data_IF_988123452823
#
_entry.id   IF_988123452823
#
_cell.length_a   1.000
_cell.length_b   1.000
_cell.length_c   1.000
_cell.angle_alpha   90.00
_cell.angle_beta   90.00
_cell.angle_gamma   90.00
#
_symmetry.space_group_name_H-M   'P 1'
#
loop_
_entity.id
_entity.type
_entity.pdbx_description
1 polymer ?
#
# COMPACT_ATOMS: atom_id res chain seq x y z
N UNK A 1 0.62 3.41 26.47
CA UNK A 1 1.13 2.14 25.67
C UNK A 1 2.17 1.64 25.43
N UNK A 2 2.36 0.36 26.65
CA UNK A 2 3.28 -0.68 26.62
C UNK A 2 3.92 -1.15 25.13
N UNK A 3 5.03 -0.94 24.39
CA UNK A 3 5.35 -1.71 24.14
C UNK A 3 5.01 -3.40 23.51
N UNK A 4 4.64 -3.80 22.70
CA UNK A 4 4.25 -5.52 22.23
C UNK A 4 4.97 -5.65 21.45
N UNK A 5 5.04 -7.23 21.81
CA UNK A 5 6.35 -8.11 20.81
C UNK A 5 5.76 -8.62 19.56
N UNK A 6 6.79 -7.98 18.40
CA UNK A 6 6.20 -8.10 16.88
C UNK A 6 6.51 -9.25 17.12
N UNK A 7 6.38 -10.64 17.42
CA UNK A 7 6.33 -12.12 17.11
C UNK A 7 4.92 -12.43 17.71
N UNK A 8 4.28 -11.66 18.53
CA UNK A 8 2.89 -11.97 18.68
C UNK A 8 1.89 -11.30 17.51
N UNK A 9 2.49 -10.15 17.15
CA UNK A 9 1.32 -9.74 15.93
C UNK A 9 1.72 -10.48 14.49
N UNK A 10 3.22 -10.62 14.50
CA UNK A 10 3.45 -12.05 12.96
C UNK A 10 2.54 -13.02 13.01
N UNK A 11 3.01 -13.74 14.35
CA UNK A 11 2.07 -15.29 14.50
C UNK A 11 0.28 -14.84 14.21
N UNK A 12 0.08 -13.90 15.51
CA UNK A 12 -1.52 -13.31 15.06
C UNK A 12 -1.83 -13.27 13.68
N UNK A 13 -1.24 -12.45 13.00
CA UNK A 13 -1.41 -12.26 11.66
C UNK A 13 -1.18 -13.24 10.89
N UNK A 14 -0.13 -14.28 10.50
CA UNK A 14 0.23 -15.22 10.15
C UNK A 14 -0.67 -16.54 9.74
N UNK A 15 -1.61 -16.32 11.10
CA UNK A 15 -2.80 -17.28 11.67
C UNK A 15 -3.88 -16.89 10.40
N UNK A 16 -4.30 -15.08 10.40
CA UNK A 16 -5.26 -15.23 9.38
C UNK A 16 -4.75 -15.22 8.26
N UNK A 17 -3.64 -14.46 7.70
CA UNK A 17 -3.41 -14.25 6.36
C UNK A 17 -2.00 -15.24 5.77
N UNK A 18 -1.78 -14.59 4.58
CA UNK A 18 -0.44 -14.85 3.75
C UNK A 18 0.24 -13.41 4.27
N UNK A 19 -0.21 -12.43 4.20
CA UNK A 19 0.52 -11.29 3.80
C UNK A 19 -0.53 -10.21 5.16
N UNK A 20 0.50 -9.74 5.98
CA UNK A 20 -0.17 -8.11 6.43
C UNK A 20 0.63 -7.28 6.28
N UNK A 21 -0.36 -5.71 6.13
CA UNK A 21 0.46 -4.50 5.64
C UNK A 21 -0.68 -3.51 6.79
N UNK A 22 -0.67 -2.12 6.69
CA UNK A 22 -1.42 -1.26 7.30
C UNK A 22 -1.78 -0.84 6.23
N UNK A 23 -3.59 -0.19 6.89
CA UNK A 23 -4.43 0.48 6.25
C UNK A 23 -4.18 1.78 5.96
N UNK A 24 -4.04 2.09 4.83
CA UNK A 24 -4.48 3.58 4.59
C UNK A 24 -5.53 4.03 4.66
N UNK A 25 -6.64 3.90 4.59
CA UNK A 25 -7.85 4.40 5.41
C UNK A 25 -7.96 4.39 6.81
N UNK A 26 -7.18 4.17 7.59
CA UNK A 26 -6.72 4.02 9.31
C UNK A 26 -5.81 4.55 9.64
N UNK A 27 -5.17 5.49 8.27
CA UNK A 27 -3.77 6.75 8.92
C UNK A 27 -4.50 8.00 9.41
N UNK A 28 -3.80 8.32 10.01
CA UNK A 28 -4.17 9.42 11.26
C UNK A 28 -4.59 10.84 10.07
N UNK A 29 -3.49 11.03 8.95
CA UNK A 29 -3.71 12.23 8.22
C UNK A 29 -4.19 11.43 6.65
N UNK A 30 -4.56 12.39 5.70
CA UNK A 30 -4.59 11.70 4.31
C UNK A 30 -5.34 10.81 3.77
N UNK A 31 -6.50 9.89 4.85
CA UNK A 31 -7.25 8.71 4.59
C UNK A 31 -7.80 9.05 3.08
N UNK A 32 -7.47 7.64 2.55
CA UNK A 32 -8.02 7.66 1.58
C UNK A 32 -8.23 6.18 1.48
N UNK A 33 -9.17 5.63 0.68
CA UNK A 33 -9.19 4.19 -0.22
C UNK A 33 -9.81 3.67 -1.70
N UNK A 34 -9.38 5.02 -2.27
CA UNK A 34 -9.67 4.47 -3.81
C UNK A 34 -8.35 5.40 -4.57
N UNK A 35 -7.78 4.75 -5.30
CA UNK A 35 -6.68 4.59 -6.16
C UNK A 35 -6.59 6.11 -7.07
N UNK A 36 -7.85 6.56 -7.20
CA UNK A 36 -7.76 7.64 -7.89
C UNK A 36 -7.76 9.05 -7.53
N UNK A 37 -8.45 9.05 -6.11
CA UNK A 37 -8.59 10.22 -5.14
C UNK A 37 -6.91 10.14 -4.64
N UNK A 38 -6.62 8.92 -4.46
CA UNK A 38 -4.75 9.12 -4.35
C UNK A 38 -4.21 9.76 -5.31
N UNK A 39 -4.18 9.51 -6.27
CA UNK A 39 -3.71 9.79 -7.83
C UNK A 39 -4.05 11.63 -7.51
N UNK A 40 -5.21 12.24 -7.46
CA UNK A 40 -5.55 13.66 -7.61
C UNK A 40 -4.47 14.22 -6.32
N UNK A 41 -5.07 13.48 -5.05
CA UNK A 41 -3.95 13.68 -3.83
C UNK A 41 -2.62 14.11 -4.32
N UNK A 42 -1.93 13.35 -4.79
CA UNK A 42 -0.39 13.65 -5.23
C UNK A 42 -0.16 14.51 -5.81
N UNK A 43 -0.94 14.99 -7.37
CA UNK A 43 -1.07 16.18 -7.73
C UNK A 43 -1.44 17.52 -7.26
N UNK A 44 -2.46 17.24 -6.54
CA UNK A 44 -2.34 18.93 -5.69
C UNK A 44 -1.67 19.09 -4.63
N UNK A 45 -1.11 17.86 -3.61
CA UNK A 45 0.34 18.11 -3.28
C UNK A 45 1.53 18.65 -4.02
N UNK A 46 2.09 18.52 -4.73
CA UNK A 46 3.06 18.68 -6.05
C UNK A 46 2.49 20.31 -6.09
N UNK A 47 1.18 20.75 -7.11
CA UNK A 47 1.16 22.01 -7.18
C UNK A 47 1.12 22.99 -5.98
N UNK A 48 1.06 22.62 -4.38
CA UNK A 48 0.44 23.32 -3.53
C UNK A 48 1.88 23.27 -2.63
N UNK A 49 3.03 22.26 -3.10
CA UNK A 49 3.95 22.06 -2.28
C UNK A 49 5.52 22.73 -3.37
N UNK A 50 5.51 22.74 -4.34
CA UNK A 50 5.78 22.55 -5.54
C UNK A 50 7.50 21.35 -4.95
N UNK A 51 6.89 19.91 -4.66
CA UNK A 51 7.14 18.68 -4.62
C UNK A 51 6.84 17.93 -5.29
N UNK A 52 7.09 17.20 -6.33
CA UNK A 52 6.61 16.14 -7.11
C UNK A 52 7.43 15.07 -6.55
N UNK A 53 6.16 13.97 -5.98
CA UNK A 53 6.52 12.65 -5.51
C UNK A 53 6.46 11.56 -6.31
N UNK A 54 5.80 11.43 -7.72
CA UNK A 54 6.68 10.89 -8.54
C UNK A 54 6.13 11.72 -9.90
N UNK A 55 6.62 11.32 -11.19
CA UNK A 55 6.51 11.54 -12.44
C UNK A 55 4.91 11.66 -12.85
N UNK A 56 4.27 13.33 -13.04
CA UNK A 56 2.41 12.82 -13.65
C UNK A 56 2.42 12.19 -14.98
N UNK A 57 3.37 12.41 -15.69
CA UNK A 57 2.76 11.71 -17.29
C UNK A 57 2.85 10.14 -17.07
N UNK A 58 3.62 9.15 -16.03
CA UNK A 58 4.23 8.04 -15.42
C UNK A 58 2.52 7.83 -15.15
N UNK A 59 1.91 8.61 -14.02
CA UNK A 59 1.05 8.02 -12.87
C UNK A 59 -0.21 8.03 -13.91
N UNK A 60 0.15 9.05 -14.57
CA UNK A 60 -1.36 9.60 -15.82
C UNK A 60 -1.57 7.94 -16.74
N UNK A 61 -0.66 7.62 -16.94
CA UNK A 61 -0.84 6.06 -18.07
C UNK A 61 -1.23 5.46 -17.15
N UNK A 62 -0.65 5.10 -16.51
CA UNK A 62 -1.05 3.90 -15.15
C UNK A 62 -2.52 4.10 -15.08
N UNK A 63 -3.24 5.28 -14.22
CA UNK A 63 -4.02 5.50 -13.96
C UNK A 63 -4.87 5.09 -15.00
N UNK A 64 -5.06 5.66 -16.04
CA UNK A 64 -5.90 5.40 -17.46
C UNK A 64 -5.84 4.14 -18.00
N UNK A 65 -4.74 3.63 -18.20
CA UNK A 65 -5.06 1.92 -17.90
C UNK A 65 -5.63 1.38 -16.90
N UNK A 66 -5.37 1.23 -16.17
CA UNK A 66 -6.28 0.79 -14.61
C UNK A 66 -7.73 1.12 -15.14
N UNK A 67 -7.79 2.07 -15.35
CA UNK A 67 -9.63 2.80 -15.78
C UNK A 67 -9.94 1.57 -17.20
N UNK A 68 -9.05 1.43 -17.75
CA UNK A 68 -9.57 0.79 -19.19
C UNK A 68 -9.85 -0.55 -18.80
N UNK A 69 -9.10 -1.20 -17.81
CA UNK A 69 -9.34 -2.48 -17.50
C UNK A 69 -10.23 -2.54 -16.42
N UNK A 70 -11.23 -1.75 -16.03
CA UNK A 70 -12.12 -1.80 -15.13
C UNK A 70 -12.21 -1.85 -13.68
N UNK A 71 -10.69 -1.24 -13.22
CA UNK A 71 -10.56 -1.28 -11.90
C UNK A 71 -11.70 -0.33 -11.05
N UNK A 72 -11.82 -0.83 -9.83
CA UNK A 72 -12.94 -0.23 -9.47
C UNK A 72 -12.60 1.03 -8.39
N UNK A 73 -13.78 2.05 -8.43
CA UNK A 73 -13.13 2.45 -7.24
C UNK A 73 -13.05 2.34 -6.17
N UNK A 74 -12.55 3.00 -4.84
CA UNK A 74 -12.75 2.58 -3.68
C UNK A 74 -12.48 1.29 -3.02
N UNK A 75 -11.47 0.54 -3.79
CA UNK A 75 -10.63 -1.16 -3.45
C UNK A 75 -9.99 -1.02 -2.78
N UNK A 76 -9.67 -0.12 -1.49
CA UNK A 76 -9.11 -0.24 -0.62
C UNK A 76 -7.63 0.70 -1.19
N UNK A 77 -6.61 0.92 -0.27
CA UNK A 77 -5.12 1.29 -0.18
C UNK A 77 -4.77 1.14 0.66
N UNK A 78 -2.84 0.38 0.44
CA UNK A 78 -2.33 -0.12 1.85
C UNK A 78 -1.35 1.20 1.87
N UNK A 79 -0.73 1.03 3.13
CA UNK A 79 0.73 1.60 3.79
C UNK A 79 1.62 1.07 4.07
N UNK A 80 3.14 0.84 2.48
CA UNK A 80 3.83 -0.16 3.19
C UNK A 80 4.99 -0.19 3.39
N UNK A 81 5.52 0.50 4.64
CA UNK A 81 6.41 0.59 4.98
C UNK A 81 7.37 -0.89 6.14
N UNK A 82 5.62 -1.45 6.14
CA UNK A 82 6.03 -2.82 6.84
C UNK A 82 4.91 -3.53 6.00
N UNK A 83 5.47 -4.51 5.36
CA UNK A 83 5.22 -6.06 5.00
C UNK A 83 5.31 -7.46 5.97
N UNK A 84 4.65 -8.05 6.62
CA UNK A 84 4.16 -9.17 6.75
C UNK A 84 4.06 -9.97 6.18
N UNK A 85 5.12 -11.60 5.43
CA UNK A 85 4.08 -11.82 4.38
C UNK A 85 5.34 -13.41 4.53
N UNK A 86 4.49 -14.43 4.44
CA UNK A 86 4.84 -16.04 4.68
C UNK A 86 5.90 -15.82 2.90
N UNK A 87 7.06 -15.31 3.11
CA UNK A 87 8.03 -15.01 2.45
C UNK A 87 7.85 -15.89 1.16
N UNK A 88 7.93 -17.38 1.77
CA UNK A 88 8.56 -18.49 0.20
C UNK A 88 6.87 -19.08 0.11
N UNK A 89 5.77 -18.70 0.06
CA UNK A 89 4.35 -19.10 -0.38
C UNK A 89 4.15 -18.50 -2.06
N UNK A 90 3.67 -19.82 -2.81
CA UNK A 90 3.61 -19.61 -4.40
C UNK A 90 2.64 -18.14 -4.36
N UNK A 91 2.02 -18.22 -3.58
CA UNK A 91 1.01 -17.23 -4.24
C UNK A 91 1.66 -15.82 -3.92
N UNK A 92 2.44 -15.62 -2.78
CA UNK A 92 2.84 -14.18 -2.25
C UNK A 92 4.05 -13.94 -3.00
N UNK A 93 4.28 -15.12 -4.00
CA UNK A 93 5.62 -14.45 -4.47
C UNK A 93 5.07 -14.16 -6.10
N UNK A 94 3.82 -14.72 -6.76
CA UNK A 94 3.02 -14.37 -7.61
C UNK A 94 2.51 -12.70 -7.28
N UNK A 95 2.34 -12.50 -6.55
CA UNK A 95 1.35 -11.13 -6.35
C UNK A 95 2.96 -10.02 -5.82
N UNK A 96 3.71 -10.53 -5.45
CA UNK A 96 4.90 -9.68 -4.95
C UNK A 96 5.73 -9.02 -6.48
N UNK A 97 5.77 -9.96 -7.37
CA UNK A 97 6.61 -10.09 -8.54
C UNK A 97 5.94 -9.22 -9.72
N UNK A 98 4.31 -9.68 -9.35
CA UNK A 98 3.34 -8.57 -10.26
C UNK A 98 3.67 -7.08 -9.69
N UNK A 99 3.63 -7.13 -8.84
CA UNK A 99 3.68 -5.63 -7.75
C UNK A 99 5.24 -5.14 -8.29
N UNK A 100 6.05 -5.98 -8.55
CA UNK A 100 7.36 -5.73 -8.67
C UNK A 100 7.52 -4.88 -10.05
N UNK A 101 7.42 -5.74 -10.91
CA UNK A 101 6.72 -5.67 -11.88
C UNK A 101 6.15 -4.33 -13.01
N UNK A 102 5.10 -3.60 -12.03
CA UNK A 102 4.43 -2.60 -11.97
C UNK A 102 5.72 -1.27 -11.35
N UNK A 103 6.06 -1.44 -10.17
CA UNK A 103 6.93 -0.39 -9.49
C UNK A 103 8.49 -0.51 -10.67
N UNK A 104 8.80 -1.06 -11.66
CA UNK A 104 9.90 -1.59 -12.14
C UNK A 104 9.62 -0.36 -13.55
N UNK A 105 8.92 -0.79 -14.34
CA UNK A 105 7.97 -0.23 -15.39
C UNK A 105 6.71 1.34 -15.44
N UNK A 106 6.53 1.61 -14.20
CA UNK A 106 5.47 2.94 -14.04
C UNK A 106 5.76 3.61 -12.79
N UNK A 107 4.67 3.93 -12.24
CA UNK A 107 4.55 4.67 -10.53
C UNK A 107 4.91 3.67 -9.69
N UNK A 108 5.94 4.30 -9.32
CA UNK A 108 6.60 3.80 -7.91
C UNK A 108 5.76 3.48 -6.53
N UNK A 109 4.95 4.39 -6.68
CA UNK A 109 3.82 4.31 -5.60
C UNK A 109 2.70 3.41 -5.21
N UNK A 110 3.16 2.57 -4.18
CA UNK A 110 2.81 1.12 -3.86
C UNK A 110 0.99 1.56 -3.65
N UNK A 111 0.83 2.90 -3.35
CA UNK A 111 -1.06 3.09 -2.97
C UNK A 111 -1.31 3.49 -4.76
N UNK A 112 -0.44 3.26 -5.22
CA UNK A 112 -0.91 3.74 -6.63
C UNK A 112 -1.04 2.51 -7.59
N UNK A 113 -0.53 0.77 -6.92
CA UNK A 113 -0.48 0.14 -7.70
C UNK A 113 -0.63 -1.27 -6.45
N UNK A 114 -0.26 -1.48 -5.53
CA UNK A 114 -0.88 -2.41 -4.84
C UNK A 114 -2.18 -3.21 -4.79
N UNK A 115 -2.95 -2.63 -4.43
CA UNK A 115 -4.74 -3.12 -4.17
C UNK A 115 -5.02 -3.12 -5.96
N UNK A 116 -4.41 -2.82 -6.73
CA UNK A 116 -4.56 -3.14 -8.43
C UNK A 116 -4.17 -4.19 -8.72
N UNK A 117 -3.15 -4.50 -8.19
CA UNK A 117 -2.62 -6.00 -8.71
C UNK A 117 -3.13 -6.96 -7.56
N UNK A 118 -3.60 -6.94 -6.65
CA UNK A 118 -4.49 -7.70 -5.93
C UNK A 118 -5.96 -7.73 -6.29
N UNK A 119 -5.94 -6.79 -6.94
CA UNK A 119 -7.38 -7.46 -7.75
C UNK A 119 -7.00 -8.37 -8.74
N UNK A 120 -6.38 -7.48 -9.87
CA UNK A 120 -5.76 -8.51 -10.86
C UNK A 120 -5.53 -9.57 -10.53
N UNK A 121 -4.82 -10.26 -9.84
CA UNK A 121 -4.91 -11.81 -9.50
C UNK A 121 -5.65 -12.19 -8.67
N UNK A 122 -6.90 -11.37 -8.44
CA UNK A 122 -7.62 -12.14 -7.09
C UNK A 122 -7.55 -12.49 -5.63
N UNK A 123 -6.14 -11.94 -5.51
CA UNK A 123 -5.66 -12.08 -4.12
C UNK A 123 -6.32 -12.18 -2.82
N UNK A 124 -7.21 -12.71 -2.09
CA UNK A 124 -7.68 -12.07 -0.82
C UNK A 124 -7.17 -12.47 0.10
N UNK A 125 -6.31 -13.28 0.29
CA UNK A 125 -5.35 -13.69 1.60
C UNK A 125 -4.05 -12.47 2.45
N UNK A 126 -4.63 -11.64 2.47
CA UNK A 126 -4.03 -10.22 3.62
C UNK A 126 -4.73 -10.12 4.11
N UNK A 127 -4.08 -9.45 5.37
CA UNK A 127 -4.68 -8.90 6.50
C UNK A 127 -4.27 -7.50 6.64
N UNK A 128 -4.85 -6.34 7.82
CA UNK A 128 -4.23 -5.37 8.33
C UNK A 128 -3.96 -5.69 9.37
N UNK A 129 -3.06 -4.49 9.39
CA UNK A 129 -2.30 -4.56 10.98
C UNK A 129 -2.88 -3.01 11.63
N UNK A 130 -3.44 -3.57 12.73
CA UNK A 130 -4.11 -2.37 13.46
C UNK A 130 -3.19 -0.89 13.61
N UNK A 131 -3.78 -0.27 13.63
CA UNK A 131 -3.26 1.56 13.53
C UNK A 131 -2.90 1.82 12.57
N UNK A 132 -1.70 3.02 12.76
CA UNK A 132 -1.18 3.88 11.83
C UNK A 132 0.22 3.88 11.92
N UNK A 133 1.18 3.35 11.01
CA UNK A 133 2.63 3.26 11.03
C UNK A 133 3.48 4.94 11.01
N UNK A 134 2.47 5.83 10.41
CA UNK A 134 2.93 6.79 10.73
C UNK A 134 3.01 7.79 11.95
N UNK A 135 1.96 7.37 13.03
CA UNK A 135 1.74 7.22 14.40
C UNK A 135 2.63 6.50 15.04
N UNK A 136 1.99 7.06 16.80
CA UNK A 136 2.57 5.66 17.41
C UNK A 136 1.84 4.68 17.15
N UNK A 137 2.42 3.38 17.27
CA UNK A 137 1.65 1.98 17.52
C UNK A 137 2.18 1.35 18.02
N UNK A 138 2.06 0.14 18.35
CA UNK A 138 2.48 -0.39 19.95
C UNK A 138 3.69 -1.46 18.86
N UNK A 139 4.05 -1.56 17.97
CA UNK A 139 5.07 -2.12 17.63
C UNK A 139 6.33 -1.27 16.61
N UNK A 140 5.89 -0.19 16.27
CA UNK A 140 6.90 0.00 14.98
C UNK A 140 7.33 1.97 15.44
N UNK A 141 8.44 2.63 15.02
CA UNK A 141 8.24 3.27 15.12
C UNK A 141 9.05 4.29 13.78
N UNK A 142 8.53 5.53 13.20
CA UNK A 142 8.85 6.12 12.27
C UNK A 142 10.06 7.35 12.76
N UNK A 143 11.35 7.32 12.13
CA UNK A 143 12.37 7.73 12.57
C UNK A 143 12.53 8.73 11.52
N UNK A 144 12.42 10.17 11.60
CA UNK A 144 12.48 10.93 10.21
C UNK A 144 13.67 10.91 9.93
N UNK A 145 14.21 10.63 8.49
CA UNK A 145 15.96 10.68 7.99
C UNK A 145 16.30 12.11 8.44
N UNK A 146 17.18 12.55 8.58
CA UNK A 146 17.91 14.30 8.56
C UNK A 146 18.10 14.37 7.13
#
# INVERSE_FOLDING_TARGET
MDNQDINDLIKEKMLLAKMACFDHNRNAIGKRNCIYEEYQAILDYEEKKGVQKDHPEVMRKQIDRFKKEGYPKNNGLITAPILIRKHSDPEIIKVMEAWWKIVLNESKRDQLCFNYVVWKHNFTNYEFIDGDVRKRNPWFYTIRHN
#
